data_IF_806331783225
#
_entry.id   IF_806331783225
#
_cell.length_a   1.000
_cell.length_b   1.000
_cell.length_c   1.000
_cell.angle_alpha   90.00
_cell.angle_beta   90.00
_cell.angle_gamma   90.00
#
_symmetry.space_group_name_H-M   'P 1'
#
loop_
_entity.id
_entity.type
_entity.pdbx_description
1 polymer ?
#
# COMPACT_ATOMS: atom_id res chain seq x y z
N UNK A 1 8.20 26.28 -15.09
CA UNK A 1 8.41 26.18 -13.33
C UNK A 1 7.47 25.48 -13.07
N UNK A 2 7.65 23.81 -13.00
CA UNK A 2 6.75 22.83 -12.02
C UNK A 2 6.47 23.51 -10.78
N UNK A 3 5.54 23.96 -10.28
CA UNK A 3 5.46 23.67 -9.01
C UNK A 3 5.76 22.56 -8.30
N UNK A 4 6.66 22.28 -7.40
CA UNK A 4 7.03 21.31 -6.61
C UNK A 4 5.68 21.39 -5.43
N UNK A 5 4.81 20.59 -5.53
CA UNK A 5 3.53 20.08 -5.21
C UNK A 5 4.00 19.61 -3.69
N UNK A 6 4.43 20.17 -3.10
CA UNK A 6 4.24 20.32 -1.33
C UNK A 6 3.69 18.89 -0.68
N UNK A 7 4.32 17.78 -0.70
CA UNK A 7 3.55 16.68 -0.33
C UNK A 7 3.56 16.22 1.27
N UNK A 8 2.86 17.54 1.59
CA UNK A 8 2.90 17.06 3.35
C UNK A 8 1.87 16.48 3.65
N UNK A 9 2.59 15.04 4.36
CA UNK A 9 1.60 13.84 4.88
C UNK A 9 0.61 14.76 6.03
N UNK A 10 -0.75 14.47 5.76
CA UNK A 10 -1.73 15.77 6.70
C UNK A 10 -1.52 15.08 7.72
N UNK A 11 -1.47 15.37 9.03
CA UNK A 11 -1.55 15.55 10.65
C UNK A 11 -2.03 14.38 10.91
N UNK A 12 -3.23 13.37 10.43
CA UNK A 12 -4.08 12.72 10.21
C UNK A 12 -4.32 11.69 8.73
N UNK A 13 -3.49 11.26 8.72
CA UNK A 13 -3.55 10.20 7.57
C UNK A 13 -4.14 8.97 8.15
N UNK A 14 -5.29 8.37 7.25
CA UNK A 14 -5.95 6.91 7.88
C UNK A 14 -5.16 6.07 8.22
N UNK A 15 -5.23 5.59 9.25
CA UNK A 15 -4.73 3.99 9.10
C UNK A 15 -5.20 2.93 8.27
N UNK A 16 -3.75 2.44 7.40
CA UNK A 16 -4.22 1.94 6.33
C UNK A 16 -3.65 -0.04 7.10
N UNK A 17 -4.54 -0.80 6.96
CA UNK A 17 -4.55 -2.12 7.31
C UNK A 17 -3.88 -3.05 6.04
N UNK A 18 -3.78 -2.33 4.79
CA UNK A 18 -3.29 -3.23 3.57
C UNK A 18 -3.51 -2.35 2.45
N UNK A 19 -3.30 -3.33 1.41
CA UNK A 19 -3.69 -3.23 0.13
C UNK A 19 -3.90 -3.93 -0.57
N UNK A 20 -4.75 -3.83 -1.97
CA UNK A 20 -4.65 -4.90 -2.98
C UNK A 20 -4.34 -4.20 -4.25
N UNK A 21 -3.68 -5.16 -5.34
CA UNK A 21 -3.07 -4.99 -6.25
C UNK A 21 -3.96 -5.81 -7.30
N UNK A 22 -4.83 -4.92 -8.56
CA UNK A 22 -5.45 -5.48 -9.49
C UNK A 22 -4.82 -5.20 -11.14
N UNK A 23 -4.10 -6.21 -11.43
CA UNK A 23 -3.54 -6.36 -12.64
C UNK A 23 -4.74 -6.29 -13.63
N UNK A 24 -4.87 -5.50 -14.91
CA UNK A 24 -5.93 -5.16 -15.65
C UNK A 24 -4.87 -5.79 -16.69
N UNK A 25 -5.75 -6.61 -17.98
CA UNK A 25 -5.24 -6.97 -19.13
C UNK A 25 -4.47 -5.91 -20.21
N UNK A 26 -5.23 -4.95 -20.29
CA UNK A 26 -4.81 -3.69 -20.48
C UNK A 26 -3.51 -3.22 -20.16
N UNK A 27 -2.26 -3.68 -19.34
CA UNK A 27 -1.02 -3.32 -18.55
C UNK A 27 -1.73 -2.24 -18.22
N UNK A 28 -2.24 -2.07 -16.91
CA UNK A 28 -2.73 -1.31 -15.88
C UNK A 28 -2.71 -1.83 -15.46
N UNK A 29 -1.98 -1.52 -13.77
CA UNK A 29 -2.30 -2.12 -12.26
C UNK A 29 -3.15 -0.71 -11.98
N UNK A 30 -3.92 -1.07 -10.96
CA UNK A 30 -4.58 -0.59 -10.08
C UNK A 30 -4.06 -0.93 -8.44
N UNK A 31 -3.55 -0.18 -7.38
CA UNK A 31 -3.11 -0.32 -6.20
C UNK A 31 -4.64 0.79 -5.43
N UNK A 32 -5.03 -0.03 -4.71
CA UNK A 32 -6.35 0.20 -3.67
C UNK A 32 -5.62 -0.14 -1.85
N UNK A 33 -5.63 1.44 -1.56
CA UNK A 33 -4.79 1.20 0.12
C UNK A 33 -6.50 1.11 0.66
N UNK A 34 -6.36 0.26 1.82
CA UNK A 34 -7.36 0.13 2.69
C UNK A 34 -7.50 0.65 3.97
N UNK A 35 -8.39 1.28 4.00
CA UNK A 35 -8.42 1.71 5.20
C UNK A 35 -8.54 1.05 6.77
N UNK A 36 -8.90 1.12 7.60
CA UNK A 36 -9.19 0.23 9.11
C UNK A 36 -10.49 -1.03 8.86
N UNK A 37 -11.59 -0.27 8.04
CA UNK A 37 -12.46 -1.58 7.71
C UNK A 37 -12.20 -2.62 6.89
N UNK A 38 -11.17 -2.38 6.02
CA UNK A 38 -10.60 -3.28 5.12
C UNK A 38 -11.67 -3.42 3.76
N UNK A 39 -11.83 -2.57 3.36
CA UNK A 39 -13.23 -2.14 2.87
C UNK A 39 -13.08 -1.71 1.11
N UNK A 40 -12.64 -2.26 0.01
CA UNK A 40 -12.20 -1.93 -0.84
C UNK A 40 -12.88 -0.92 -1.54
N UNK A 41 -14.57 -0.48 -1.40
CA UNK A 41 -15.48 0.61 -1.67
C UNK A 41 -14.96 1.70 -0.90
N UNK A 42 -14.21 1.80 0.31
CA UNK A 42 -14.07 2.89 1.26
C UNK A 42 -12.22 2.90 1.28
N UNK A 43 -11.70 2.63 -0.35
CA UNK A 43 -10.51 2.62 -0.01
C UNK A 43 -9.70 3.87 0.49
N UNK A 44 -8.96 4.42 1.29
CA UNK A 44 -8.21 5.72 1.35
C UNK A 44 -7.57 5.96 0.46
N UNK A 45 -7.14 5.36 -0.67
CA UNK A 45 -6.11 6.00 -1.66
C UNK A 45 -6.60 5.17 -2.70
N UNK A 46 -6.40 5.23 -4.23
CA UNK A 46 -6.64 4.54 -5.41
C UNK A 46 -5.66 4.94 -6.52
N UNK A 47 -4.84 4.72 -6.49
CA UNK A 47 -3.24 4.73 -7.86
C UNK A 47 -3.42 3.71 -9.37
N UNK A 48 -3.97 4.61 -10.12
CA UNK A 48 -3.35 3.75 -11.55
C UNK A 48 -1.99 3.90 -11.90
N UNK A 49 -1.65 2.77 -12.54
CA UNK A 49 -0.04 2.38 -13.02
C UNK A 49 -0.09 1.87 -13.90
N UNK A 50 0.87 2.27 -14.85
CA UNK A 50 1.26 1.42 -16.27
C UNK A 50 1.31 -0.08 -15.32
N UNK A 51 1.51 -1.19 -16.22
CA UNK A 51 2.11 -2.32 -15.84
C UNK A 51 3.45 -2.54 -15.16
N UNK A 52 4.22 -1.50 -15.74
CA UNK A 52 5.92 -1.87 -15.34
C UNK A 52 5.72 -1.19 -14.44
N UNK A 53 5.56 0.29 -14.03
CA UNK A 53 5.33 0.84 -12.72
C UNK A 53 5.13 0.89 -11.83
N UNK A 54 3.90 -0.48 -11.47
CA UNK A 54 2.66 -1.12 -10.66
C UNK A 54 3.93 -2.20 -10.79
N UNK A 55 4.87 -3.25 -11.74
CA UNK A 55 5.51 -4.32 -10.87
C UNK A 55 6.29 -3.69 -9.98
N UNK A 56 7.07 -2.52 -10.34
CA UNK A 56 8.25 -1.98 -9.74
C UNK A 56 7.44 -1.88 -8.21
N UNK A 57 6.60 -1.16 -8.04
CA UNK A 57 6.05 -0.18 -6.68
C UNK A 57 5.58 -1.84 -6.14
N UNK A 58 4.76 -3.04 -6.77
CA UNK A 58 4.56 -3.75 -5.64
C UNK A 58 5.74 -4.31 -5.59
N UNK A 59 7.21 -4.69 -5.72
CA UNK A 59 7.88 -5.21 -5.32
C UNK A 59 8.38 -4.41 -4.36
N UNK A 60 8.40 -3.28 -4.51
CA UNK A 60 9.03 -2.10 -3.60
C UNK A 60 7.95 -1.79 -2.10
N UNK A 61 6.42 -2.38 -2.25
CA UNK A 61 5.90 -2.39 -1.57
C UNK A 61 6.36 -3.50 -0.46
N UNK A 62 5.98 -4.48 -0.87
CA UNK A 62 6.70 -5.92 -0.27
C UNK A 62 7.81 -5.84 0.24
N UNK A 63 9.37 -5.41 0.14
CA UNK A 63 10.33 -5.13 0.08
C UNK A 63 10.04 -4.55 1.82
N UNK A 64 9.47 -3.38 1.28
CA UNK A 64 9.18 -2.59 3.10
C UNK A 64 8.32 -3.07 3.86
N UNK A 65 7.14 -3.84 3.53
CA UNK A 65 6.80 -4.62 4.33
C UNK A 65 7.65 -6.02 5.16
N UNK A 66 8.46 -6.28 4.24
CA UNK A 66 9.42 -7.67 4.94
C UNK A 66 10.34 -6.91 6.00
N UNK A 67 10.44 -5.59 5.41
CA UNK A 67 11.64 -4.89 6.94
C UNK A 67 10.87 -4.11 7.55
N UNK A 68 9.75 -3.38 7.51
CA UNK A 68 9.15 -3.67 8.44
C UNK A 68 8.44 -4.10 10.09
N UNK A 69 8.42 -6.10 9.08
CA UNK A 69 8.53 -7.27 10.25
C UNK A 69 9.54 -7.51 10.84
N UNK A 70 10.47 -7.96 10.01
CA UNK A 70 11.77 -7.90 10.37
C UNK A 70 12.64 -6.61 11.69
N UNK A 71 12.11 -5.59 11.27
CA UNK A 71 12.54 -4.44 12.41
C UNK A 71 11.45 -4.47 13.58
N UNK A 72 10.25 -4.99 13.66
CA UNK A 72 9.13 -4.83 14.76
C UNK A 72 9.88 -6.12 15.77
N UNK A 73 10.44 -6.02 17.44
CA UNK A 73 10.97 -6.57 18.19
C UNK A 73 9.48 -7.43 18.47
N UNK A 74 9.54 -8.85 17.92
CA UNK A 74 8.72 -10.16 18.92
C UNK A 74 6.96 -9.38 19.14
N UNK A 75 6.37 -9.87 17.88
CA UNK A 75 4.99 -10.74 18.16
C UNK A 75 5.00 -11.82 17.61
N UNK A 76 5.27 -12.75 18.19
CA UNK A 76 5.18 -13.90 17.82
C UNK A 76 4.13 -14.59 17.46
N UNK A 77 3.29 -14.89 16.75
CA UNK A 77 1.77 -15.56 16.02
C UNK A 77 1.64 -16.66 17.65
N UNK A 78 0.93 -16.20 18.52
CA UNK A 78 0.64 -17.09 19.77
C UNK A 78 -0.66 -18.25 19.16
N UNK A 79 0.00 -19.37 19.14
CA UNK A 79 -0.54 -21.12 18.45
C UNK A 79 -1.72 -21.37 19.17
N UNK A 80 -3.30 -21.48 18.90
CA UNK A 80 -3.92 -21.19 19.69
C UNK A 80 -3.76 -23.16 20.54
N UNK A 81 -3.82 -23.21 21.27
CA UNK A 81 -3.29 -24.64 22.08
C UNK A 81 -4.57 -25.35 21.70
#
# INVERSE_FOLDING_TARGET
MRSEADFTIPEETPDCVGFQLQLAPNGVCRIVVLGEDGHPRRAVAILNLDAADADRLAHELLDRRGAYLRAQPGEQPQRPQ
#
